data_IF_564104829472
#
_entry.id   IF_564104829472
#
_cell.length_a   1.000
_cell.length_b   1.000
_cell.length_c   1.000
_cell.angle_alpha   90.00
_cell.angle_beta   90.00
_cell.angle_gamma   90.00
#
_symmetry.space_group_name_H-M   'P 1'
#
loop_
_entity.id
_entity.type
_entity.pdbx_description
1 polymer ?
#
# COMPACT_ATOMS: atom_id res chain seq x y z
N UNK A 1 -11.36 10.21 -19.70
CA UNK A 1 -11.26 11.41 -19.96
C UNK A 1 -9.33 11.76 -19.77
N UNK A 2 -9.10 11.99 -20.74
CA UNK A 2 -7.45 12.38 -20.37
C UNK A 2 -7.16 13.87 -19.80
N UNK A 3 -8.13 14.28 -19.46
CA UNK A 3 -7.99 15.84 -18.96
C UNK A 3 -8.17 16.02 -17.26
N UNK A 4 -8.25 14.86 -16.75
CA UNK A 4 -7.77 15.06 -14.89
C UNK A 4 -6.24 15.02 -14.68
N UNK A 5 -6.56 15.34 -13.88
CA UNK A 5 -4.90 15.86 -13.33
C UNK A 5 -3.86 15.18 -12.98
N UNK A 6 -4.63 13.84 -12.60
CA UNK A 6 -3.83 12.70 -12.21
C UNK A 6 -3.66 11.44 -13.50
N UNK A 7 -4.55 11.64 -14.29
CA UNK A 7 -4.65 10.66 -15.91
C UNK A 7 -3.45 11.87 -16.63
N UNK A 8 -3.67 12.68 -16.69
CA UNK A 8 -2.21 13.93 -17.97
C UNK A 8 -1.08 13.76 -16.94
N UNK A 9 -1.11 13.26 -15.28
CA UNK A 9 0.66 13.42 -14.65
C UNK A 9 1.08 11.97 -15.33
N UNK A 10 0.39 10.66 -15.23
CA UNK A 10 0.72 9.20 -15.53
C UNK A 10 1.01 9.63 -17.20
N UNK A 11 0.35 9.96 -18.11
CA UNK A 11 0.62 10.04 -19.58
C UNK A 11 1.29 10.60 -19.73
N UNK A 12 1.57 11.80 -19.40
CA UNK A 12 2.59 13.08 -19.77
C UNK A 12 4.01 12.52 -18.59
N UNK A 13 4.06 11.53 -18.13
CA UNK A 13 5.31 11.58 -16.74
C UNK A 13 5.62 12.75 -16.21
N UNK A 14 4.66 13.66 -15.58
CA UNK A 14 5.50 14.60 -15.44
C UNK A 14 4.41 15.41 -14.00
N UNK A 15 4.85 16.12 -13.03
CA UNK A 15 4.35 16.50 -12.19
C UNK A 15 3.78 17.67 -12.65
N UNK A 16 2.39 17.67 -12.29
CA UNK A 16 1.59 18.75 -12.23
C UNK A 16 1.44 19.86 -10.90
N UNK A 17 1.04 21.46 -11.50
CA UNK A 17 1.05 21.71 -9.79
C UNK A 17 0.10 23.02 -10.39
N UNK A 18 -0.91 23.33 -9.80
CA UNK A 18 -2.77 23.98 -9.60
C UNK A 18 -2.08 24.82 -8.59
N UNK A 19 -2.07 26.29 -9.28
CA UNK A 19 -2.14 27.05 -8.13
C UNK A 19 -3.70 27.52 -7.36
N UNK A 20 -4.77 27.03 -8.19
CA UNK A 20 -6.05 27.24 -7.63
C UNK A 20 -7.23 26.55 -8.54
N UNK A 21 -7.28 25.42 -7.93
CA UNK A 21 -8.43 24.62 -8.91
C UNK A 21 -9.67 25.37 -9.33
N UNK A 22 -9.88 26.52 -8.65
CA UNK A 22 -11.36 27.01 -9.28
C UNK A 22 -11.32 28.08 -9.65
N UNK A 23 -9.86 28.07 -10.65
CA UNK A 23 -9.76 29.12 -11.53
C UNK A 23 -8.77 28.60 -12.52
N UNK A 24 -8.28 27.17 -12.36
CA UNK A 24 -8.01 26.39 -13.55
C UNK A 24 -8.80 26.23 -14.63
N UNK A 25 -8.57 26.38 -15.98
CA UNK A 25 -9.25 25.72 -17.00
C UNK A 25 -8.28 24.53 -17.82
N UNK A 26 -7.20 24.36 -17.76
CA UNK A 26 -6.58 23.24 -18.24
C UNK A 26 -7.49 21.81 -17.92
N UNK A 27 -7.65 21.62 -16.65
CA UNK A 27 -7.67 20.33 -16.27
C UNK A 27 -9.33 20.28 -15.53
N UNK A 28 -9.53 19.06 -15.89
CA UNK A 28 -11.10 18.53 -15.61
C UNK A 28 -11.43 18.40 -14.07
N UNK A 29 -12.19 19.20 -13.40
CA UNK A 29 -11.36 19.04 -11.87
C UNK A 29 -13.23 18.91 -11.25
N UNK A 30 -13.94 18.90 -12.22
CA UNK A 30 -15.53 18.68 -11.62
C UNK A 30 -16.01 17.88 -10.70
N UNK A 31 -14.85 16.52 -10.83
CA UNK A 31 -14.87 15.39 -9.01
C UNK A 31 -14.51 16.73 -8.37
N UNK A 32 -13.54 17.59 -7.95
CA UNK A 32 -13.08 17.75 -6.68
C UNK A 32 -14.51 18.97 -6.85
N UNK A 33 -14.72 19.35 -7.57
CA UNK A 33 -15.53 20.76 -6.90
C UNK A 33 -17.12 19.55 -6.65
N UNK A 34 -17.41 18.65 -7.20
CA UNK A 34 -18.60 18.14 -6.14
C UNK A 34 -17.98 17.15 -5.06
N UNK A 35 -16.81 17.00 -4.22
CA UNK A 35 -16.36 16.23 -3.51
C UNK A 35 -16.27 17.48 -2.76
N UNK A 36 -15.55 18.44 -2.91
CA UNK A 36 -15.55 19.88 -1.90
C UNK A 36 -17.13 19.85 -1.78
N UNK A 37 -18.21 19.90 -2.36
CA UNK A 37 -19.66 20.47 -1.91
C UNK A 37 -19.93 19.50 -1.22
N UNK A 38 -19.19 18.31 -1.53
CA UNK A 38 -20.22 17.51 -0.32
C UNK A 38 -19.77 17.47 1.01
N UNK A 39 -18.45 17.47 1.49
CA UNK A 39 -18.11 17.88 2.60
C UNK A 39 -17.80 19.09 3.01
N UNK A 40 -17.93 19.86 2.54
CA UNK A 40 -17.45 21.61 2.99
C UNK A 40 -16.14 21.46 2.92
N UNK A 41 -15.24 20.66 2.40
CA UNK A 41 -13.87 21.33 2.10
C UNK A 41 -13.52 22.00 0.85
N UNK A 42 -12.75 22.65 0.64
CA UNK A 42 -12.14 23.61 -0.37
C UNK A 42 -10.81 23.16 -0.79
N UNK A 43 -10.68 22.10 -1.79
CA UNK A 43 -9.72 22.32 -2.25
C UNK A 43 -8.83 23.18 -3.42
N UNK A 44 -7.90 24.12 -3.22
CA UNK A 44 -7.33 25.03 -4.19
C UNK A 44 -6.10 24.72 -4.76
N UNK A 45 -5.09 25.02 -4.44
CA UNK A 45 -3.75 24.35 -4.50
C UNK A 45 -3.61 22.66 -5.21
N UNK A 46 -2.67 22.08 -5.61
CA UNK A 46 -2.75 20.45 -5.91
C UNK A 46 -1.23 20.47 -6.38
N UNK A 47 -0.46 19.61 -5.99
CA UNK A 47 0.55 19.15 -6.55
C UNK A 47 0.89 17.85 -6.58
N UNK A 48 0.70 17.35 -7.97
CA UNK A 48 0.50 15.71 -8.52
C UNK A 48 1.53 15.37 -8.70
N UNK A 49 2.17 14.11 -8.32
CA UNK A 49 4.05 13.66 -8.50
C UNK A 49 3.83 12.33 -9.26
N UNK A 50 4.02 11.82 -10.36
CA UNK A 50 3.76 10.55 -10.64
C UNK A 50 5.17 9.53 -9.48
N UNK A 51 4.63 8.55 -9.13
CA UNK A 51 5.50 7.91 -8.73
C UNK A 51 6.21 6.64 -9.10
N UNK A 52 7.59 6.61 -9.11
CA UNK A 52 8.34 5.41 -10.10
C UNK A 52 9.10 4.71 -9.62
N UNK A 53 8.53 3.33 -10.10
CA UNK A 53 9.68 2.28 -9.64
C UNK A 53 11.30 2.48 -9.91
N UNK A 54 12.15 1.54 -9.82
CA UNK A 54 13.12 1.30 -10.63
C UNK A 54 13.97 0.72 -11.51
N UNK A 55 12.34 0.23 -12.07
CA UNK A 55 12.54 0.43 -13.61
C UNK A 55 11.91 1.69 -14.27
N UNK A 56 11.77 2.50 -13.88
CA UNK A 56 11.44 3.53 -14.48
C UNK A 56 9.89 3.68 -14.82
N UNK A 57 8.94 2.91 -14.52
CA UNK A 57 7.57 2.62 -14.69
C UNK A 57 6.94 3.19 -13.54
N UNK A 58 5.52 3.90 -13.65
CA UNK A 58 4.83 4.83 -12.98
C UNK A 58 3.54 3.40 -12.18
N UNK A 59 4.21 3.86 -11.08
CA UNK A 59 3.20 2.45 -9.93
C UNK A 59 1.91 3.61 -9.11
N UNK A 60 2.16 4.91 -9.25
CA UNK A 60 0.81 5.29 -8.61
C UNK A 60 1.30 6.77 -8.45
N UNK A 61 0.48 7.31 -7.87
CA UNK A 61 0.51 8.74 -8.20
C UNK A 61 0.26 9.51 -6.64
N UNK A 62 1.14 10.36 -6.24
CA UNK A 62 1.52 11.48 -4.53
C UNK A 62 0.54 12.39 -4.84
N UNK A 63 -0.40 12.80 -4.72
CA UNK A 63 -1.21 14.36 -4.64
C UNK A 63 -0.93 14.80 -3.49
N UNK A 64 -0.60 16.05 -3.24
CA UNK A 64 -0.73 17.20 -2.16
C UNK A 64 -2.03 18.07 -2.35
N UNK A 65 -2.99 18.36 -1.92
CA UNK A 65 -3.94 19.16 -1.76
C UNK A 65 -3.60 20.38 -0.38
N UNK A 66 -3.96 21.64 -0.80
CA UNK A 66 -3.35 22.53 -0.03
C UNK A 66 -2.39 22.96 0.80
N UNK A 67 -1.41 22.93 -0.03
CA UNK A 67 0.19 24.03 0.72
C UNK A 67 -0.54 25.13 2.00
N UNK A 68 -0.34 24.61 2.93
CA UNK A 68 -0.32 25.78 4.32
C UNK A 68 1.06 26.61 4.54
N UNK A 69 0.45 28.02 4.76
CA UNK A 69 1.64 28.61 5.18
C UNK A 69 2.00 28.52 6.85
N UNK A 70 3.32 27.79 6.96
CA UNK A 70 3.53 27.63 8.49
C UNK A 70 3.13 28.51 9.77
N UNK A 71 3.01 29.78 9.66
CA UNK A 71 2.94 31.07 10.18
C UNK A 71 1.12 31.44 10.08
N UNK A 72 0.39 31.62 9.20
CA UNK A 72 -0.46 31.98 9.62
C UNK A 72 -1.83 30.85 9.00
N UNK A 73 -1.31 29.41 8.78
CA UNK A 73 -2.43 28.48 8.72
C UNK A 73 -3.00 29.20 7.47
N UNK A 74 -2.53 30.03 6.56
CA UNK A 74 -3.80 30.12 5.65
C UNK A 74 -3.25 29.00 4.21
N UNK A 75 -4.38 28.78 3.09
CA UNK A 75 -3.60 27.74 2.29
C UNK A 75 -2.95 28.78 1.12
N UNK A 76 -1.53 28.04 0.85
CA UNK A 76 -0.92 29.15 -0.33
C UNK A 76 -0.72 28.22 -1.43
N UNK A 77 -0.22 28.61 -2.65
CA UNK A 77 0.21 27.79 -3.68
C UNK A 77 1.55 27.00 -2.83
N UNK A 78 1.94 25.90 -3.99
CA UNK A 78 3.04 24.87 -3.82
C UNK A 78 4.37 25.88 -4.30
N UNK A 79 5.17 25.70 -3.70
CA UNK A 79 6.30 26.29 -4.45
C UNK A 79 7.47 25.37 -4.99
N UNK A 80 8.79 25.73 -5.09
CA UNK A 80 9.02 25.38 -6.61
C UNK A 80 10.09 24.08 -5.58
N UNK A 81 10.37 24.71 -4.22
CA UNK A 81 10.96 23.61 -2.93
C UNK A 81 9.83 22.72 -2.71
N UNK A 82 8.87 22.59 -2.80
CA UNK A 82 7.24 21.75 -2.05
C UNK A 82 7.50 20.55 -3.35
N UNK A 83 7.65 21.28 -4.74
CA UNK A 83 7.73 20.30 -5.32
C UNK A 83 9.01 19.18 -5.66
N UNK A 84 9.95 19.84 -5.62
CA UNK A 84 11.36 19.00 -5.04
C UNK A 84 11.51 18.19 -4.00
N UNK A 85 10.66 18.55 -2.67
CA UNK A 85 10.21 17.75 -1.53
C UNK A 85 9.54 16.36 -2.26
N UNK A 86 8.10 16.68 -2.74
CA UNK A 86 7.51 15.75 -2.95
C UNK A 86 7.81 14.81 -3.71
N UNK A 87 8.69 15.49 -4.95
CA UNK A 87 8.97 14.35 -6.16
C UNK A 87 10.16 13.70 -5.19
N UNK A 88 10.87 13.91 -4.45
CA UNK A 88 12.19 13.26 -3.52
C UNK A 88 10.66 12.07 -2.57
N UNK A 89 10.01 12.70 -2.14
CA UNK A 89 9.03 11.28 -1.03
C UNK A 89 8.27 10.87 -2.03
N UNK A 90 7.91 10.79 -3.29
CA UNK A 90 6.93 10.30 -4.68
C UNK A 90 7.98 8.99 -4.32
N UNK A 91 9.32 9.68 -4.81
CA UNK A 91 10.61 8.34 -5.23
C UNK A 91 10.78 7.52 -4.13
N UNK A 92 10.43 7.65 -2.61
CA UNK A 92 10.81 7.34 -1.51
C UNK A 92 9.76 6.09 -1.17
N UNK A 93 8.69 6.56 -1.40
CA UNK A 93 7.13 5.83 -1.35
C UNK A 93 7.36 5.15 -2.53
N UNK A 94 7.68 4.93 -3.42
CA UNK A 94 7.56 4.18 -4.40
C UNK A 94 8.60 3.20 -4.41
N UNK A 95 9.57 3.23 -3.82
CA UNK A 95 10.89 2.10 -3.37
C UNK A 95 9.97 1.15 -2.54
N UNK A 96 9.71 1.98 -1.27
CA UNK A 96 8.77 1.51 -0.63
C UNK A 96 7.73 0.49 -0.82
N UNK A 97 7.29 0.94 -1.62
CA UNK A 97 5.75 0.14 -1.89
C UNK A 97 5.92 -1.27 -3.02
N UNK A 98 6.94 -0.77 -3.92
CA UNK A 98 7.98 -1.55 -4.90
C UNK A 98 8.41 -3.17 -4.18
N UNK A 99 8.87 -3.07 -2.98
CA UNK A 99 9.64 -3.58 -1.82
C UNK A 99 8.80 -4.64 -1.26
N UNK A 100 7.80 -3.92 -0.62
CA UNK A 100 6.77 -4.66 -0.07
C UNK A 100 5.91 -5.56 -1.36
N UNK A 101 5.98 -4.96 -2.21
CA UNK A 101 4.76 -6.26 -3.25
C UNK A 101 5.99 -7.07 -3.16
N UNK A 102 7.28 -6.52 -3.69
CA UNK A 102 8.06 -7.76 -3.87
C UNK A 102 8.28 -8.96 -3.00
N UNK A 103 8.11 -8.34 -1.53
CA UNK A 103 7.73 -9.56 -0.53
C UNK A 103 6.65 -10.37 -0.70
N UNK A 104 5.50 -10.03 -0.44
CA UNK A 104 4.49 -10.20 -0.93
C UNK A 104 4.36 -11.62 -1.38
N UNK A 105 4.70 -11.24 -2.89
CA UNK A 105 4.93 -12.00 -4.38
C UNK A 105 5.67 -13.39 -3.74
N UNK A 106 7.17 -12.90 -3.16
CA UNK A 106 7.92 -13.93 -3.00
C UNK A 106 7.21 -14.68 -1.98
N UNK A 107 6.25 -14.84 -0.60
CA UNK A 107 5.81 -15.20 0.43
C UNK A 107 4.89 -15.95 -0.51
N UNK A 108 4.15 -15.39 -1.63
CA UNK A 108 2.81 -16.04 -2.23
C UNK A 108 3.46 -17.49 -2.92
N UNK A 109 4.90 -17.07 -4.18
CA UNK A 109 5.47 -18.22 -4.43
C UNK A 109 6.07 -19.24 -3.61
N UNK A 110 6.44 -18.86 -2.18
CA UNK A 110 7.39 -19.91 -1.37
C UNK A 110 6.14 -20.70 -0.30
N UNK A 111 4.75 -20.34 -0.34
CA UNK A 111 3.30 -21.24 0.28
C UNK A 111 2.92 -21.96 -1.11
N UNK A 112 3.36 -21.30 -2.32
CA UNK A 112 3.06 -21.95 -3.46
C UNK A 112 3.35 -23.52 -4.02
N UNK A 113 4.99 -22.83 -3.57
CA UNK A 113 5.87 -24.20 -3.79
C UNK A 113 5.84 -25.35 -2.10
N UNK A 114 5.27 -25.20 -1.24
CA UNK A 114 5.17 -25.94 -0.02
C UNK A 114 3.67 -26.36 -0.50
N UNK A 115 2.82 -25.74 -1.15
CA UNK A 115 1.32 -26.87 -1.47
C UNK A 115 1.89 -27.69 -2.65
N UNK A 116 2.44 -27.30 -3.45
CA UNK A 116 2.75 -28.38 -4.53
C UNK A 116 3.82 -29.37 -3.96
N UNK A 117 4.93 -28.87 -3.01
CA UNK A 117 5.37 -30.34 -2.49
C UNK A 117 4.10 -31.29 -1.67
N UNK A 118 3.51 -30.53 -0.44
CA UNK A 118 2.99 -31.45 -0.18
C UNK A 118 1.42 -31.82 -1.04
N UNK A 119 1.00 -31.70 -1.84
CA UNK A 119 0.63 -32.39 -3.04
C UNK A 119 1.23 -33.23 -3.39
N UNK A 120 2.29 -33.19 -3.98
CA UNK A 120 3.14 -34.49 -4.04
C UNK A 120 3.26 -35.47 -3.91
N UNK A 121 3.49 -35.40 -1.97
CA UNK A 121 3.76 -35.96 -0.97
C UNK A 121 2.52 -36.93 -0.69
N UNK A 122 1.05 -35.97 -0.33
CA UNK A 122 -0.25 -37.14 -0.25
C UNK A 122 -0.42 -37.48 -1.41
N UNK A 123 0.20 -37.73 -2.84
CA UNK A 123 -0.17 -38.45 -4.17
C UNK A 123 1.07 -39.82 -3.92
N UNK A 124 2.12 -39.74 -3.07
CA UNK A 124 2.72 -40.74 -2.91
C UNK A 124 2.23 -41.83 -1.95
N UNK A 125 1.48 -41.48 -0.97
CA UNK A 125 0.78 -41.86 0.20
C UNK A 125 0.08 -41.44 0.86
N UNK A 126 -0.98 -43.06 0.09
CA UNK A 126 -2.48 -43.65 0.71
C UNK A 126 -2.92 -42.76 2.53
N UNK A 127 -1.78 -42.88 3.10
CA UNK A 127 -2.34 -42.98 4.76
C UNK A 127 -2.08 -41.02 4.96
N UNK A 128 -1.19 -40.46 4.15
CA UNK A 128 -0.82 -39.04 4.59
C UNK A 128 -1.83 -38.33 3.94
N UNK A 129 -2.83 -38.36 3.01
CA UNK A 129 -3.52 -37.98 2.61
C UNK A 129 -3.97 -36.61 3.59
N UNK A 130 -4.19 -35.45 2.86
CA UNK A 130 -4.77 -33.81 3.56
C UNK A 130 -4.04 -34.10 5.03
N UNK A 131 -2.70 -34.65 5.84
CA UNK A 131 -2.16 -34.44 7.04
C UNK A 131 -1.45 -33.16 6.48
N UNK A 132 -0.58 -33.13 5.37
CA UNK A 132 0.06 -31.45 5.46
C UNK A 132 -0.74 -30.47 5.37
N UNK A 133 -2.20 -30.77 4.93
CA UNK A 133 -3.04 -29.37 4.63
C UNK A 133 -3.80 -29.42 6.17
N UNK A 134 -3.88 -30.34 7.25
CA UNK A 134 -4.80 -30.31 8.88
C UNK A 134 -3.89 -30.09 9.38
N UNK A 135 -2.60 -30.25 9.47
CA UNK A 135 -1.69 -29.69 10.73
C UNK A 135 -1.40 -28.23 10.50
N UNK A 136 -1.31 -27.54 9.77
CA UNK A 136 -0.80 -25.90 9.59
C UNK A 136 -2.05 -25.57 10.60
N UNK A 137 -3.47 -25.75 10.34
CA UNK A 137 -4.47 -25.49 10.52
C UNK A 137 -4.79 -25.92 12.14
N UNK A 138 -4.26 -26.94 12.39
CA UNK A 138 -4.56 -27.20 14.20
C UNK A 138 -3.22 -26.21 14.89
N UNK A 139 -2.35 -25.95 14.29
CA UNK A 139 -1.17 -25.80 14.78
C UNK A 139 -1.48 -24.53 14.79
N UNK A 140 -1.99 -23.20 13.91
CA UNK A 140 -2.53 -21.85 13.99
C UNK A 140 -3.68 -21.74 15.08
N UNK A 141 -4.56 -23.21 15.15
CA UNK A 141 -5.74 -22.72 16.17
C UNK A 141 -5.06 -22.58 17.69
N UNK A 142 -4.54 -23.94 17.79
CA UNK A 142 -3.50 -23.86 18.98
C UNK A 142 -2.82 -22.99 19.40
N UNK A 143 -1.88 -21.76 18.52
CA UNK A 143 -1.24 -20.54 18.37
C UNK A 143 -2.38 -19.40 18.63
N UNK A 144 -3.45 -19.11 18.19
CA UNK A 144 -4.45 -18.45 18.21
C UNK A 144 -4.86 -18.94 19.48
N UNK A 145 -5.13 -19.95 20.18
CA UNK A 145 -6.08 -20.19 21.60
C UNK A 145 -4.69 -19.95 22.17
N UNK A 146 -3.77 -20.08 22.24
CA UNK A 146 -2.14 -19.78 23.41
C UNK A 146 -2.09 -18.31 23.59
N UNK A 147 -2.47 -17.33 22.42
CA UNK A 147 -2.45 -16.00 22.56
C UNK A 147 -3.51 -14.95 23.38
N UNK A 148 -4.62 -15.83 23.30
CA UNK A 148 -6.05 -15.10 23.96
C UNK A 148 -5.70 -16.07 24.99
N UNK A 149 -4.96 -16.75 25.22
CA UNK A 149 -4.85 -17.04 27.04
C UNK A 149 -4.06 -16.45 28.21
N UNK A 150 -4.68 -15.63 28.79
CA UNK A 150 -4.29 -14.80 30.33
C UNK A 150 -3.50 -15.63 31.22
N UNK A 151 -3.17 -16.79 31.42
CA UNK A 151 -3.39 -18.07 32.53
C UNK A 151 -2.29 -18.73 32.23
N UNK A 152 -1.57 -18.84 33.76
CA UNK A 152 -0.39 -19.81 33.54
C UNK A 152 0.94 -19.16 32.60
N UNK A 153 1.82 -20.09 31.86
CA UNK A 153 2.84 -19.74 31.14
C UNK A 153 2.77 -19.66 29.48
N UNK A 154 1.42 -19.19 29.13
CA UNK A 154 1.10 -18.87 28.21
C UNK A 154 0.72 -17.61 28.21
N UNK A 155 0.41 -16.31 29.32
CA UNK A 155 -0.07 -15.21 29.54
C UNK A 155 1.13 -14.50 28.88
N UNK A 156 2.23 -14.59 28.38
CA UNK A 156 3.46 -13.89 28.08
C UNK A 156 3.57 -14.32 26.27
N UNK A 157 2.61 -15.27 26.04
CA UNK A 157 3.04 -15.95 24.96
C UNK A 157 2.04 -14.39 23.40
N UNK A 158 2.40 -13.74 23.19
CA UNK A 158 1.95 -12.80 22.50
C UNK A 158 2.91 -12.68 20.42
N UNK A 159 2.55 -13.44 20.18
CA UNK A 159 3.51 -14.01 19.06
C UNK A 159 3.37 -12.37 17.53
N UNK A 160 4.15 -12.15 17.17
CA UNK A 160 3.84 -11.14 16.27
C UNK A 160 3.32 -11.83 15.07
N UNK A 161 2.97 -10.93 13.75
CA UNK A 161 2.41 -11.74 12.45
C UNK A 161 3.25 -12.48 11.92
N UNK A 162 4.75 -11.92 11.95
CA UNK A 162 5.64 -12.68 10.99
C UNK A 162 5.77 -13.98 12.06
N UNK A 163 5.99 -14.21 13.53
CA UNK A 163 6.25 -15.36 14.47
C UNK A 163 5.30 -16.48 14.28
N UNK A 164 3.88 -15.57 13.87
CA UNK A 164 2.66 -16.63 13.40
C UNK A 164 2.84 -17.12 12.06
N UNK A 165 3.00 -16.47 11.22
CA UNK A 165 3.63 -16.83 9.98
C UNK A 165 4.82 -17.79 9.74
N UNK A 166 5.40 -17.99 10.59
CA UNK A 166 6.46 -19.05 10.95
C UNK A 166 6.12 -19.75 11.07
N UNK A 167 5.40 -19.94 12.62
CA UNK A 167 4.29 -21.07 13.00
C UNK A 167 3.73 -21.61 12.28
N UNK A 168 3.07 -21.15 11.54
CA UNK A 168 1.82 -21.97 9.93
C UNK A 168 2.69 -22.57 9.23
N UNK A 169 3.50 -21.78 8.62
CA UNK A 169 4.72 -22.39 7.57
C UNK A 169 5.44 -24.10 8.51
N UNK A 170 5.79 -23.69 10.07
CA UNK A 170 6.73 -24.97 10.28
C UNK A 170 5.61 -26.20 10.69
N UNK A 171 4.02 -25.86 10.93
CA UNK A 171 3.51 -26.65 11.31
C UNK A 171 2.61 -27.82 9.96
#
# INVERSE_FOLDING_TARGET
>A
NNNMVVTYAVLHDTTVMIDDAYADQAFDLSGTHRFDQKTGYRSRSFLTVPMKNHEGRIIGVFQLINALDPETGQVRTFSPADRHLAESLASQAAIALTNHQLIAQLQNLFEGLIELINTAIDHKSPYTGAHCQRVPILTMMIAEAARRSDRGRLKDFRPTPEELYEIKIAG
#
